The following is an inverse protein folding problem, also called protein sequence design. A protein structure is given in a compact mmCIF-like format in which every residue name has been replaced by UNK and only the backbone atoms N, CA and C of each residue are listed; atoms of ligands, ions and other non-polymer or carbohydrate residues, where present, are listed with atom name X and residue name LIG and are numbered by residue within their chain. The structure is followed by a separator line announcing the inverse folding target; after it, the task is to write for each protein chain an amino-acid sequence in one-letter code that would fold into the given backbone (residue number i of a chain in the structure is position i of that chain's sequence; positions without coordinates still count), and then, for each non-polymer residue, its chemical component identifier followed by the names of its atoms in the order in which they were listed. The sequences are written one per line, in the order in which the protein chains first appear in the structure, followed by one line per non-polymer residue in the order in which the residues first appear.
data_IF_033478314571
#
_entry.id   IF_033478314571
#
_cell.length_a   1.000
_cell.length_b   1.000
_cell.length_c   1.000
_cell.angle_alpha   90.00
_cell.angle_beta   90.00
_cell.angle_gamma   90.00
#
_symmetry.space_group_name_H-M   'P 1'
#
loop_
_entity.id
_entity.type
_entity.pdbx_description
1 polymer ?
#
# COMPACT_ATOMS: atom_id res chain seq x y z
N UNK A 1 1.15 -23.35 -13.92
CA UNK A 1 0.67 -24.33 -12.82
C UNK A 1 0.14 -23.56 -12.15
N UNK A 2 -1.06 -24.82 -11.95
CA UNK A 2 -2.46 -23.97 -11.29
C UNK A 2 -2.55 -24.48 -9.50
N UNK A 3 -2.63 -23.42 -9.17
CA UNK A 3 -3.60 -23.43 -7.48
C UNK A 3 -4.11 -23.91 -7.23
N UNK A 4 -4.65 -25.35 -5.93
CA UNK A 4 -5.80 -25.26 -5.71
C UNK A 4 -6.58 -24.40 -4.82
N UNK A 5 -7.62 -23.86 -4.76
CA UNK A 5 -8.09 -23.18 -3.73
C UNK A 5 -8.12 -23.89 -2.51
N UNK A 6 -7.78 -24.96 -2.71
CA UNK A 6 -7.82 -25.21 -0.97
C UNK A 6 -6.30 -25.01 -0.48
N UNK A 7 -5.66 -24.94 -1.15
CA UNK A 7 -4.02 -24.31 -0.48
C UNK A 7 -4.29 -22.51 -0.40
N UNK A 8 -5.20 -21.51 -1.17
CA UNK A 8 -4.91 -20.58 -0.74
C UNK A 8 -5.98 -20.46 0.45
N UNK A 9 -6.82 -21.12 0.93
CA UNK A 9 -7.69 -20.96 1.90
C UNK A 9 -6.47 -20.73 3.46
N UNK A 10 -5.78 -22.92 3.19
CA UNK A 10 -5.16 -22.82 4.10
C UNK A 10 -3.86 -21.61 4.15
N UNK A 11 -3.60 -21.24 3.20
CA UNK A 11 -2.25 -19.78 3.42
C UNK A 11 -3.04 -18.86 4.05
N UNK A 12 -4.38 -18.54 3.77
CA UNK A 12 -4.85 -17.48 4.91
C UNK A 12 -5.08 -17.65 6.02
N UNK A 13 -5.28 -19.00 6.60
CA UNK A 13 -5.37 -19.50 7.57
C UNK A 13 -4.33 -19.51 8.39
N UNK A 14 -2.93 -19.41 7.84
CA UNK A 14 -1.85 -18.84 8.61
C UNK A 14 -1.25 -17.83 8.32
N UNK A 15 -2.26 -16.94 8.25
CA UNK A 15 -1.28 -15.55 8.15
C UNK A 15 -1.67 -14.95 9.99
N UNK A 16 -1.04 -14.33 10.24
CA UNK A 16 -1.43 -13.13 11.69
C UNK A 16 -2.26 -12.81 11.06
N UNK A 17 -3.03 -12.15 12.39
CA UNK A 17 -4.56 -11.78 12.53
C UNK A 17 -4.42 -10.38 11.82
N UNK A 18 -3.31 -9.82 12.06
CA UNK A 18 -3.11 -7.91 11.30
C UNK A 18 -2.76 -7.94 9.57
N UNK A 19 -2.21 -9.08 9.52
CA UNK A 19 -2.40 -9.11 8.15
C UNK A 19 -3.57 -10.34 7.40
N UNK A 20 -4.51 -10.66 7.83
CA UNK A 20 -5.56 -11.90 7.25
C UNK A 20 -6.20 -10.08 6.75
N UNK A 21 -7.08 -9.37 6.98
CA UNK A 21 -7.48 -8.20 6.41
C UNK A 21 -6.88 -7.43 4.87
N UNK A 22 -5.80 -7.43 5.30
CA UNK A 22 -4.99 -6.67 4.22
C UNK A 22 -4.67 -8.20 3.39
N UNK A 23 -5.07 -9.66 3.12
CA UNK A 23 -4.87 -10.56 2.66
C UNK A 23 -6.27 -10.64 1.64
N UNK A 24 -7.35 -10.31 2.72
CA UNK A 24 -8.76 -9.97 2.25
C UNK A 24 -8.77 -8.94 1.19
N UNK A 25 -8.76 -7.70 1.68
CA UNK A 25 -8.51 -6.75 0.58
C UNK A 25 -8.34 -6.48 -0.82
N UNK A 26 -6.73 -7.28 -1.03
CA UNK A 26 -6.17 -7.77 -1.82
C UNK A 26 -7.04 -8.78 -2.60
N UNK A 27 -7.43 -9.86 -2.49
CA UNK A 27 -7.87 -10.84 -3.03
C UNK A 27 -9.14 -10.98 -3.15
N UNK A 28 -10.01 -9.73 -2.50
CA UNK A 28 -11.26 -8.85 -3.41
C UNK A 28 -10.44 -7.89 -3.94
N UNK A 29 -9.23 -7.26 -4.10
CA UNK A 29 -9.64 -6.28 -5.24
C UNK A 29 -8.71 -7.41 -6.66
N UNK A 30 -8.07 -8.27 -5.95
CA UNK A 30 -7.86 -8.97 -7.73
C UNK A 30 -9.28 -9.80 -8.20
N UNK A 31 -10.43 -9.77 -7.53
CA UNK A 31 -11.70 -9.98 -8.13
C UNK A 31 -12.24 -8.94 -8.77
N UNK A 32 -11.84 -8.05 -8.71
CA UNK A 32 -12.41 -6.68 -10.00
C UNK A 32 -11.14 -6.82 -10.86
N UNK A 33 -9.78 -7.11 -10.53
CA UNK A 33 -9.05 -5.98 -11.47
C UNK A 33 -7.81 -7.10 -11.67
N UNK A 34 -8.82 -8.04 -12.39
CA UNK A 34 -7.88 -9.34 -12.35
C UNK A 34 -6.76 -9.07 -14.47
N UNK A 35 -7.33 -7.79 -14.52
CA UNK A 35 -5.98 -7.29 -15.70
C UNK A 35 -5.05 -6.04 -14.69
N UNK A 36 -4.24 -6.30 -14.28
CA UNK A 36 -3.60 -4.69 -14.51
C UNK A 36 -2.91 -4.10 -15.94
N UNK A 37 -3.51 -3.31 -16.51
CA UNK A 37 -3.33 -2.75 -17.90
C UNK A 37 -1.90 -2.40 -17.53
N UNK A 38 -0.92 -2.77 -18.77
CA UNK A 38 -0.15 -2.53 -19.05
C UNK A 38 0.60 -1.19 -18.97
N UNK A 39 1.68 -0.65 -19.13
CA UNK A 39 1.95 0.67 -19.16
C UNK A 39 1.12 1.26 -20.09
N UNK A 40 1.32 0.74 -21.27
CA UNK A 40 0.59 1.29 -22.31
C UNK A 40 -0.95 2.08 -22.51
N UNK A 41 -1.43 0.68 -21.45
CA UNK A 41 -2.64 0.84 -21.27
C UNK A 41 -3.05 1.36 -20.50
N UNK A 42 -2.47 1.76 -19.25
CA UNK A 42 -2.64 3.24 -18.29
C UNK A 42 -2.75 4.65 -19.20
N UNK A 43 -1.60 4.58 -20.08
CA UNK A 43 -1.43 5.93 -20.72
C UNK A 43 -2.85 6.24 -21.46
N UNK A 44 -3.20 5.44 -21.87
CA UNK A 44 -4.50 5.30 -22.70
C UNK A 44 -5.71 5.62 -21.72
N UNK A 45 -5.74 5.56 -20.31
CA UNK A 45 -7.03 5.07 -19.73
C UNK A 45 -7.55 6.85 -19.17
N UNK A 46 -8.73 6.61 -19.28
CA UNK A 46 -8.68 8.59 -18.53
C UNK A 46 -8.47 8.52 -16.93
N UNK A 47 -8.32 9.96 -16.47
CA UNK A 47 -7.96 9.89 -15.53
C UNK A 47 -9.23 9.73 -14.46
N UNK A 48 -9.01 9.23 -13.23
CA UNK A 48 -10.02 8.70 -12.22
C UNK A 48 -10.96 10.18 -11.84
N UNK A 49 -11.83 10.29 -11.75
CA UNK A 49 -12.31 11.32 -11.07
C UNK A 49 -12.12 11.48 -8.89
N UNK A 50 -11.70 10.74 -8.20
CA UNK A 50 -11.14 10.52 -6.97
C UNK A 50 -10.34 11.51 -6.66
N UNK A 51 -10.50 12.77 -6.35
CA UNK A 51 -10.20 13.73 -5.68
C UNK A 51 -9.06 13.28 -4.60
N UNK A 52 -7.83 14.14 -4.89
CA UNK A 52 -6.53 13.62 -3.85
C UNK A 52 -7.03 14.29 -2.65
N UNK A 53 -6.31 13.09 -1.65
CA UNK A 53 -6.42 13.59 0.07
C UNK A 53 -5.95 14.49 0.41
N UNK A 54 -6.47 15.26 1.61
CA UNK A 54 -5.50 15.72 2.11
C UNK A 54 -3.69 15.58 2.05
N UNK A 55 -3.67 14.38 2.56
CA UNK A 55 -1.73 14.46 2.50
C UNK A 55 -1.38 14.36 1.23
N UNK A 56 -2.00 13.82 0.10
CA UNK A 56 -1.58 13.64 -1.59
C UNK A 56 -1.35 14.86 -2.02
N UNK A 57 -2.33 16.20 -1.94
CA UNK A 57 -1.81 17.16 -1.75
C UNK A 57 -1.00 18.30 -1.17
N UNK A 58 -0.30 17.85 0.25
CA UNK A 58 0.59 18.05 0.41
C UNK A 58 1.65 17.93 0.22
N UNK A 59 1.83 16.39 -0.41
CA UNK A 59 3.09 15.37 -0.86
C UNK A 59 3.09 16.06 -2.41
N UNK A 60 2.28 16.46 -3.24
CA UNK A 60 2.31 17.48 -4.46
C UNK A 60 2.25 18.53 -4.44
N UNK A 61 2.53 19.48 -3.00
CA UNK A 61 2.68 20.74 -3.01
C UNK A 61 3.68 20.92 -2.71
N UNK A 62 4.63 19.91 -1.71
CA UNK A 62 6.12 19.37 -1.16
C UNK A 62 7.13 19.51 -2.37
N UNK A 63 8.23 20.73 -2.31
CA UNK A 63 9.31 20.72 -3.78
C UNK A 63 10.41 19.90 -3.13
N UNK A 64 10.26 19.67 -1.85
CA UNK A 64 11.07 18.43 -1.80
C UNK A 64 11.45 16.92 -2.39
N UNK A 65 12.19 16.58 -3.10
CA UNK A 65 12.10 14.99 -3.71
C UNK A 65 12.32 14.40 -2.39
N UNK A 66 12.06 14.87 -1.33
CA UNK A 66 12.41 13.55 -0.14
C UNK A 66 11.61 13.94 1.18
N UNK A 67 10.84 13.07 1.48
CA UNK A 67 10.45 12.71 3.33
C UNK A 67 11.57 12.90 4.04
N UNK A 68 11.72 13.57 5.31
CA UNK A 68 12.65 13.83 6.16
C UNK A 68 12.26 12.31 7.00
N UNK A 69 13.15 11.93 7.49
CA UNK A 69 12.93 10.84 8.49
C UNK A 69 11.89 10.66 9.87
N UNK A 70 12.18 11.90 10.35
CA UNK A 70 11.15 12.69 11.20
C UNK A 70 9.69 13.35 10.67
N UNK A 71 9.46 13.73 9.84
CA UNK A 71 8.51 14.11 8.67
C UNK A 71 7.36 12.60 9.04
N UNK A 72 8.42 11.41 8.26
CA UNK A 72 7.66 9.99 7.91
C UNK A 72 7.50 9.27 9.22
N UNK A 73 8.25 9.90 10.33
CA UNK A 73 7.61 9.04 11.68
C UNK A 73 6.40 9.48 12.12
N UNK A 74 5.95 10.60 12.30
CA UNK A 74 4.94 11.79 12.67
C UNK A 74 3.66 11.44 12.09
N UNK A 75 4.02 11.46 10.71
CA UNK A 75 3.03 11.26 9.89
C UNK A 75 2.29 9.64 10.12
N UNK A 76 3.66 8.32 9.96
CA UNK A 76 3.39 7.14 10.43
C UNK A 76 2.43 6.55 11.82
N UNK A 77 2.74 7.84 12.67
CA UNK A 77 2.67 7.16 14.26
C UNK A 77 3.51 6.24 14.44
N UNK A 78 4.55 6.48 13.98
CA UNK A 78 6.41 5.78 14.36
C UNK A 78 6.67 5.87 15.97
N UNK A 79 6.88 5.23 16.53
CA UNK A 79 8.00 5.46 17.97
C UNK A 79 9.31 6.11 17.84
N UNK A 80 9.10 7.69 18.13
CA UNK A 80 10.30 8.95 17.71
C UNK A 80 11.62 8.42 18.82
N UNK A 81 11.55 7.19 19.76
CA UNK A 81 12.39 6.99 20.55
C UNK A 81 13.21 5.91 19.93
N UNK A 82 13.75 6.83 18.87
CA UNK A 82 15.32 5.79 18.34
C UNK A 82 16.31 6.73 19.63
N UNK A 83 16.57 5.65 20.57
CA UNK A 83 17.60 6.44 21.70
C UNK A 83 18.78 5.94 20.96
N UNK A 84 19.43 7.37 21.24
CA UNK A 84 21.18 7.40 20.20
C UNK A 84 21.84 6.55 21.43
N UNK A 85 22.22 5.80 20.65
CA UNK A 85 23.22 4.87 21.20
C UNK A 85 24.70 5.01 20.96
N UNK A 86 24.89 6.31 22.03
CA UNK A 86 26.24 7.09 22.75
C UNK A 86 26.81 6.02 22.89
N UNK A 87 27.58 5.03 22.33
CA UNK A 87 29.16 4.44 22.84
C UNK A 87 30.25 5.42 23.04
#
# INVERSE_FOLDING_TARGET
MAISNKKIIDLVEQLPESARKSAYDYLKFLTVSHSRPNWDEILDLEPDETPLSEEEELQLKNNSEFVSWEDAMNELNLPSDVKSRVD
#
